data_IF_561349099970
#
_entry.id   IF_561349099970
#
_cell.length_a   1.000
_cell.length_b   1.000
_cell.length_c   1.000
_cell.angle_alpha   90.00
_cell.angle_beta   90.00
_cell.angle_gamma   90.00
#
_symmetry.space_group_name_H-M   'P 1'
#
loop_
_entity.id
_entity.type
_entity.pdbx_description
1 polymer ?
#
# COMPACT_ATOMS: atom_id res chain seq x y z
N UNK A 1 -14.46 46.63 48.32
CA UNK A 1 -13.08 46.32 47.30
C UNK A 1 -12.71 45.27 46.32
N UNK A 2 -12.84 45.82 45.03
CA UNK A 2 -12.00 44.92 44.36
C UNK A 2 -12.87 43.62 44.30
N UNK A 3 -14.12 43.34 42.87
CA UNK A 3 -13.67 43.59 41.49
C UNK A 3 -12.76 42.44 40.88
N UNK A 4 -12.98 41.19 40.47
CA UNK A 4 -12.43 40.89 38.74
C UNK A 4 -12.98 39.86 38.66
N UNK A 5 -14.26 40.02 37.64
CA UNK A 5 -14.87 39.11 36.47
C UNK A 5 -13.67 38.75 35.81
N UNK A 6 -12.84 37.59 35.37
CA UNK A 6 -12.67 37.50 34.08
C UNK A 6 -12.99 35.89 33.10
N UNK A 7 -14.16 36.53 32.54
CA UNK A 7 -14.65 35.64 30.95
C UNK A 7 -13.39 35.28 30.23
N UNK A 8 -12.95 34.13 29.36
CA UNK A 8 -12.51 34.18 28.51
C UNK A 8 -12.85 32.56 28.16
N UNK A 9 -13.73 32.35 26.97
CA UNK A 9 -13.74 31.83 25.78
C UNK A 9 -13.54 29.81 25.82
N UNK A 10 -14.71 29.41 25.70
CA UNK A 10 -14.74 28.10 25.01
C UNK A 10 -14.52 28.41 23.75
N UNK A 11 -12.97 27.57 23.67
CA UNK A 11 -12.29 27.08 22.03
C UNK A 11 -13.26 25.85 21.06
N UNK A 12 -14.24 26.23 20.75
CA UNK A 12 -14.63 25.81 19.62
C UNK A 12 -13.42 25.41 18.71
N UNK A 13 -12.66 24.06 18.44
CA UNK A 13 -11.85 23.85 17.24
C UNK A 13 -12.87 23.03 16.58
N UNK A 14 -13.67 23.45 15.81
CA UNK A 14 -13.97 23.26 14.87
C UNK A 14 -13.03 23.42 13.74
N UNK A 15 -12.14 22.33 13.34
CA UNK A 15 -10.86 22.08 11.85
C UNK A 15 -10.36 20.54 12.15
N UNK A 16 -10.95 19.46 11.96
CA UNK A 16 -9.94 18.84 11.44
C UNK A 16 -10.43 18.03 9.74
N UNK A 17 -11.02 18.64 9.11
CA UNK A 17 -10.97 18.67 7.53
C UNK A 17 -9.47 19.38 7.18
N UNK A 18 -8.54 17.90 7.55
CA UNK A 18 -6.99 18.29 6.56
C UNK A 18 -7.67 18.56 4.85
N UNK A 19 -6.60 19.43 4.72
CA UNK A 19 -7.02 20.32 2.99
C UNK A 19 -7.07 19.03 2.17
N UNK A 20 -8.33 19.32 1.38
CA UNK A 20 -8.58 18.25 0.12
C UNK A 20 -7.78 19.41 -0.61
N UNK A 21 -6.71 18.98 -1.32
CA UNK A 21 -6.00 19.82 -2.34
C UNK A 21 -6.82 19.35 -3.20
N UNK A 22 -7.67 19.94 -4.86
CA UNK A 22 -8.22 19.89 -5.37
C UNK A 22 -7.62 18.98 -6.58
N UNK A 23 -6.97 17.42 -6.21
CA UNK A 23 -6.25 16.98 -7.38
C UNK A 23 -8.07 16.33 -7.96
N UNK A 24 -7.55 16.30 -9.52
CA UNK A 24 -8.31 15.83 -10.29
C UNK A 24 -8.88 14.77 -9.78
N UNK A 25 -10.13 14.74 -10.02
CA UNK A 25 -11.02 12.98 -10.09
C UNK A 25 -10.09 11.87 -10.70
N UNK A 26 -9.16 11.14 -9.86
CA UNK A 26 -8.94 9.93 -10.24
C UNK A 26 -9.95 8.61 -10.82
N UNK A 27 -9.73 7.27 -11.86
CA UNK A 27 -10.79 6.78 -12.29
C UNK A 27 -10.48 5.42 -11.34
N UNK A 28 -9.87 5.32 -10.58
CA UNK A 28 -9.47 4.70 -9.70
C UNK A 28 -9.85 5.34 -7.74
N UNK A 29 -10.45 4.35 -7.55
CA UNK A 29 -10.16 4.90 -5.40
C UNK A 29 -8.72 5.48 -5.12
N UNK A 30 -8.16 6.25 -3.60
CA UNK A 30 -7.03 5.91 -3.14
C UNK A 30 -7.38 5.97 -1.60
N UNK A 31 -6.87 4.71 -1.12
CA UNK A 31 -7.40 4.37 0.05
C UNK A 31 -6.07 4.95 0.83
N UNK A 32 -6.33 5.43 2.30
CA UNK A 32 -4.72 6.15 2.70
C UNK A 32 -5.24 4.94 4.28
N UNK A 33 -5.64 4.53 4.78
CA UNK A 33 -6.35 3.63 5.88
C UNK A 33 -7.32 2.78 5.30
N UNK A 34 -7.62 1.66 6.18
CA UNK A 34 -7.89 0.52 5.95
C UNK A 34 -9.27 0.44 5.85
N UNK A 35 -10.39 0.74 6.88
CA UNK A 35 -11.49 0.57 7.19
C UNK A 35 -12.08 1.24 5.86
N UNK A 36 -12.11 2.01 5.15
CA UNK A 36 -12.27 2.36 3.91
C UNK A 36 -12.39 1.49 3.10
N UNK A 37 -11.23 1.00 2.93
CA UNK A 37 -10.98 -0.13 1.61
C UNK A 37 -11.26 -1.43 2.27
N UNK A 38 -11.62 -1.57 3.54
CA UNK A 38 -12.29 -3.20 3.66
C UNK A 38 -13.89 -2.68 3.61
N UNK A 39 -14.69 -1.74 3.34
CA UNK A 39 -16.20 -1.43 3.25
C UNK A 39 -15.84 -1.67 1.48
N UNK A 40 -14.94 -1.39 0.79
CA UNK A 40 -15.30 -1.12 -1.00
C UNK A 40 -14.80 -2.99 -1.00
N UNK A 41 -13.67 -3.70 -0.11
CA UNK A 41 -13.82 -5.03 -0.17
C UNK A 41 -15.34 -5.93 0.29
N UNK A 42 -15.79 -5.55 0.72
CA UNK A 42 -16.98 -6.53 1.45
C UNK A 42 -18.19 -5.91 0.07
N UNK A 43 -17.89 -4.91 0.00
CA UNK A 43 -18.98 -4.91 -1.18
C UNK A 43 -18.88 -5.49 -2.56
N UNK A 44 -17.70 -5.64 -3.21
CA UNK A 44 -17.15 -5.95 -4.14
C UNK A 44 -17.16 -7.71 -3.93
N UNK A 45 -16.78 -8.22 -2.58
CA UNK A 45 -17.39 -9.55 -2.39
C UNK A 45 -18.74 -10.46 -2.82
N UNK A 46 -19.71 -9.12 -1.78
CA UNK A 46 -21.18 -9.07 -2.05
C UNK A 46 -21.37 -9.17 -3.53
N UNK A 47 -20.50 -9.02 -4.64
CA UNK A 47 -21.45 -8.48 -5.78
C UNK A 47 -20.76 -9.65 -7.02
N UNK A 48 -20.01 -11.05 -6.11
CA UNK A 48 -19.01 -11.61 -6.70
C UNK A 48 -17.97 -11.31 -7.48
N UNK A 49 -17.30 -10.43 -6.92
CA UNK A 49 -16.03 -9.48 -7.98
C UNK A 49 -15.31 -10.01 -7.29
N UNK A 50 -14.03 -10.38 -8.00
CA UNK A 50 -12.59 -10.48 -7.15
C UNK A 50 -11.63 -9.76 -7.70
N UNK A 51 -10.24 -9.81 -6.84
CA UNK A 51 -9.55 -9.16 -6.53
C UNK A 51 -8.28 -9.51 -6.87
N UNK A 52 -7.04 -9.64 -7.42
CA UNK A 52 -6.19 -9.50 -8.14
C UNK A 52 -5.18 -8.45 -7.10
N UNK A 53 -4.43 -8.49 -6.86
CA UNK A 53 -3.36 -7.93 -5.78
C UNK A 53 -1.69 -7.53 -6.91
N UNK A 54 -1.27 -6.29 -6.99
CA UNK A 54 0.06 -6.22 -7.27
C UNK A 54 0.66 -5.21 -5.91
N UNK A 55 1.56 -5.28 -4.67
CA UNK A 55 2.23 -5.42 -3.92
C UNK A 55 3.05 -4.23 -4.79
N UNK A 56 3.56 -3.29 -4.90
CA UNK A 56 4.14 -2.32 -5.32
C UNK A 56 5.15 -1.59 -4.37
N UNK A 57 6.20 -0.72 -4.31
CA UNK A 57 6.71 0.19 -3.49
C UNK A 57 6.07 1.63 -3.89
N UNK A 58 5.97 1.42 -5.20
CA UNK A 58 5.84 2.37 -6.26
C UNK A 58 7.43 3.20 -7.50
N UNK A 59 7.58 4.19 -7.66
CA UNK A 59 8.18 4.05 -9.10
C UNK A 59 7.97 3.16 -10.28
N UNK A 60 6.71 2.88 -10.50
CA UNK A 60 6.12 2.25 -11.57
C UNK A 60 7.15 2.04 -13.10
N UNK A 61 6.77 1.25 -13.08
CA UNK A 61 7.62 0.93 -14.90
C UNK A 61 7.06 -0.12 -15.35
N UNK A 62 7.66 -0.38 -16.45
CA UNK A 62 6.80 -1.38 -17.63
C UNK A 62 6.48 -2.88 -16.46
N UNK A 63 7.25 -3.16 -16.35
CA UNK A 63 7.20 -4.35 -15.43
C UNK A 63 6.14 -4.37 -14.53
N UNK A 64 5.63 -3.44 -13.68
CA UNK A 64 5.04 -3.14 -13.05
C UNK A 64 3.74 -3.35 -13.69
N UNK A 65 3.24 -2.41 -15.04
CA UNK A 65 2.31 -1.98 -15.38
C UNK A 65 1.60 -3.68 -16.20
N UNK A 66 3.07 -4.42 -16.41
CA UNK A 66 2.50 -5.91 -16.83
C UNK A 66 1.74 -7.05 -15.84
N UNK A 67 2.12 -6.61 -14.14
CA UNK A 67 1.60 -7.20 -13.49
C UNK A 67 -0.15 -6.90 -13.42
N UNK A 68 -0.22 -5.65 -13.32
CA UNK A 68 -1.38 -5.00 -12.88
C UNK A 68 -2.29 -5.32 -14.37
N UNK A 69 -2.17 -5.58 -15.65
CA UNK A 69 -2.26 -6.45 -16.56
C UNK A 69 -2.98 -7.77 -16.56
N UNK A 70 -1.83 -8.45 -16.10
CA UNK A 70 -2.14 -10.03 -15.94
C UNK A 70 -3.55 -9.96 -14.81
N UNK A 71 -3.13 -8.41 -13.64
CA UNK A 71 -3.99 -8.68 -12.51
C UNK A 71 -5.31 -8.80 -13.36
N UNK A 72 -5.60 -7.97 -13.97
CA UNK A 72 -7.23 -7.65 -14.89
C UNK A 72 -7.56 -8.50 -15.41
N UNK A 73 -6.20 -9.40 -16.01
CA UNK A 73 -6.87 -10.46 -17.16
C UNK A 73 -8.10 -11.48 -16.47
N UNK A 74 -7.10 -11.87 -14.99
CA UNK A 74 -7.49 -13.08 -14.09
C UNK A 74 -8.88 -12.82 -13.28
N UNK A 75 -9.35 -12.01 -13.10
CA UNK A 75 -9.93 -10.60 -11.83
C UNK A 75 -10.69 -9.55 -12.43
N UNK A 76 -11.90 -9.65 -11.52
CA UNK A 76 -12.92 -7.96 -12.11
C UNK A 76 -12.18 -6.97 -11.58
N UNK A 77 -11.09 -6.71 -10.52
CA UNK A 77 -10.89 -5.78 -9.76
C UNK A 77 -9.40 -6.31 -9.36
N UNK A 78 -8.87 -4.73 -9.96
CA UNK A 78 -7.15 -4.63 -9.39
C UNK A 78 -7.06 -3.89 -7.98
N UNK A 79 -6.33 -3.91 -7.37
CA UNK A 79 -5.62 -3.51 -6.03
C UNK A 79 -4.49 -3.23 -6.48
N UNK A 80 -3.88 -2.03 -6.47
CA UNK A 80 -2.55 -1.74 -6.14
C UNK A 80 -2.19 -1.09 -4.94
N UNK A 81 -0.72 -1.65 -4.32
CA UNK A 81 -0.48 -1.23 -3.22
C UNK A 81 0.89 -0.05 -3.80
N UNK A 82 1.03 1.28 -3.15
CA UNK A 82 2.29 2.47 -2.93
C UNK A 82 2.56 2.58 -1.47
N UNK A 83 3.48 1.54 -1.36
CA UNK A 83 4.22 1.63 0.06
C UNK A 83 5.32 1.43 0.26
N UNK A 84 6.20 2.22 0.24
CA UNK A 84 8.07 1.87 0.90
C UNK A 84 7.93 1.39 2.06
N UNK A 85 8.36 0.41 2.25
CA UNK A 85 8.47 -0.11 3.36
C UNK A 85 9.70 -0.05 3.92
N UNK A 86 10.25 0.50 5.11
CA UNK A 86 11.10 0.44 6.12
C UNK A 86 11.98 -0.62 6.09
N UNK A 87 11.28 -1.56 7.04
CA UNK A 87 11.34 -2.92 7.49
C UNK A 87 12.82 -3.71 6.95
N UNK A 88 12.15 -3.46 5.07
CA UNK A 88 12.95 -4.53 4.53
C UNK A 88 14.10 -3.82 3.83
N UNK A 89 14.59 -2.20 4.79
CA UNK A 89 15.83 -1.55 4.23
C UNK A 89 16.98 -2.30 5.54
N UNK A 90 17.89 -2.25 5.45
CA UNK A 90 19.17 -3.00 6.21
C UNK A 90 19.41 -1.33 7.05
N UNK A 91 20.10 -1.51 8.39
CA UNK A 91 20.75 -0.28 8.58
C UNK A 91 21.40 0.54 8.08
N UNK A 92 22.05 -0.02 6.89
CA UNK A 92 23.20 0.88 5.69
C UNK A 92 22.53 1.09 4.44
N UNK A 93 21.24 0.69 4.24
CA UNK A 93 20.44 0.86 3.16
C UNK A 93 19.94 2.26 3.60
N UNK A 94 19.39 3.33 2.59
CA UNK A 94 19.65 5.00 2.29
C UNK A 94 17.78 4.27 2.14
N UNK A 95 17.08 4.50 2.79
CA UNK A 95 15.32 4.58 2.45
C UNK A 95 15.19 6.13 2.04
N UNK A 96 16.09 7.24 2.79
CA UNK A 96 15.61 8.62 1.93
C UNK A 96 16.24 8.73 0.53
N UNK A 97 16.62 7.98 -0.18
CA UNK A 97 17.62 8.12 -1.31
C UNK A 97 15.97 6.86 -2.77
N UNK A 98 15.39 6.76 -1.89
CA UNK A 98 14.37 5.83 -2.50
C UNK A 98 12.98 6.49 -3.28
N UNK A 99 13.23 6.28 -4.36
CA UNK A 99 12.41 7.37 -5.83
C UNK A 99 10.76 7.16 -5.26
N UNK A 100 10.20 8.37 -4.25
CA UNK A 100 8.77 8.50 -4.11
C UNK A 100 8.36 9.68 -5.68
N UNK A 101 7.56 9.07 -6.62
CA UNK A 101 7.08 9.62 -7.34
C UNK A 101 5.58 9.53 -8.18
N UNK A 102 4.65 9.82 -6.91
CA UNK A 102 3.64 10.02 -6.82
C UNK A 102 2.77 9.97 -8.02
N UNK A 103 3.16 11.76 -8.59
CA UNK A 103 2.17 11.74 -9.76
C UNK A 103 2.60 11.04 -10.78
N UNK A 104 3.66 10.88 -11.01
CA UNK A 104 4.62 10.15 -12.23
C UNK A 104 3.45 8.53 -12.16
N UNK A 105 3.66 7.90 -11.20
CA UNK A 105 2.71 6.37 -11.05
C UNK A 105 0.96 6.89 -10.72
N UNK A 106 0.68 8.19 -10.83
CA UNK A 106 -0.84 8.08 -10.48
C UNK A 106 -1.10 8.21 -12.07
N UNK A 107 -0.08 9.14 -12.96
CA UNK A 107 -0.51 9.06 -14.30
C UNK A 107 -0.47 8.06 -15.27
N UNK A 108 0.35 6.76 -14.74
CA UNK A 108 1.16 5.65 -15.28
C UNK A 108 -0.63 4.78 -15.37
N UNK A 109 -0.68 4.50 -13.73
CA UNK A 109 -2.03 3.94 -13.41
C UNK A 109 -3.51 4.57 -14.59
N UNK A 110 -3.19 5.47 -14.35
CA UNK A 110 -4.94 6.34 -15.08
C UNK A 110 -4.60 5.77 -16.35
N UNK A 111 -3.44 6.30 -17.37
CA UNK A 111 -3.71 5.77 -18.81
C UNK A 111 -3.86 3.87 -19.00
N UNK A 112 -2.99 3.59 -18.06
CA UNK A 112 -3.56 1.89 -18.20
C UNK A 112 -4.56 1.68 -17.98
N UNK A 113 -5.06 2.24 -16.39
CA UNK A 113 -6.78 2.19 -16.40
C UNK A 113 -7.89 2.15 -17.53
N UNK A 114 -7.37 3.22 -18.67
CA UNK A 114 -8.27 3.96 -19.43
C UNK A 114 -7.77 2.84 -20.70
N UNK A 115 -6.44 2.50 -20.61
CA UNK A 115 -6.59 1.39 -21.56
C UNK A 115 -6.90 -0.19 -21.60
N UNK A 116 -7.34 -0.55 -20.22
CA UNK A 116 -7.87 -1.67 -19.72
C UNK A 116 -9.39 -1.58 -20.68
N UNK A 117 -10.11 -0.11 -20.20
CA UNK A 117 -11.26 -0.06 -20.26
C UNK A 117 -11.86 -0.36 -21.74
N UNK A 118 -10.85 0.05 -22.59
CA UNK A 118 -11.02 0.25 -24.00
C UNK A 118 -10.70 -0.97 -24.84
N UNK A 119 -10.40 -2.44 -23.71
CA UNK A 119 -10.21 -3.74 -24.22
C UNK A 119 -11.64 -4.99 -23.99
N UNK A 120 -12.72 -3.84 -23.94
CA UNK A 120 -14.17 -4.42 -23.97
C UNK A 120 -14.37 -5.42 -22.54
N UNK A 121 -15.43 -5.22 -22.92
CA UNK A 121 -16.29 -6.35 -21.21
C UNK A 121 -15.55 -7.67 -20.75
N UNK A 122 -15.36 -8.03 -19.80
CA UNK A 122 -14.51 -9.04 -19.41
C UNK A 122 -12.87 -8.64 -19.23
N UNK A 123 -12.43 -8.05 -19.32
CA UNK A 123 -11.51 -7.63 -18.70
C UNK A 123 -11.33 -6.32 -17.31
N UNK A 124 -10.82 -6.93 -16.34
CA UNK A 124 -10.53 -6.09 -15.32
C UNK A 124 -10.40 -4.38 -15.33
N UNK A 125 -10.33 -4.09 -14.05
CA UNK A 125 -10.07 -2.62 -13.75
C UNK A 125 -9.07 -2.57 -12.85
N UNK A 126 -8.16 -1.13 -12.67
CA UNK A 126 -7.67 -0.89 -11.36
C UNK A 126 -8.87 -0.18 -11.04
N UNK A 127 -9.51 -0.80 -9.65
CA UNK A 127 -10.66 -0.13 -8.64
C UNK A 127 -9.81 0.71 -7.19
N UNK A 128 -9.00 0.38 -6.80
CA UNK A 128 -8.53 0.50 -5.94
C UNK A 128 -6.47 1.17 -5.72
N UNK A 129 -6.42 2.32 -5.26
CA UNK A 129 -4.92 2.09 -5.01
C UNK A 129 -5.01 2.50 -3.86
N UNK A 130 -4.33 1.05 -2.34
CA UNK A 130 -3.94 1.27 -1.08
C UNK A 130 -2.73 1.87 -1.10
N UNK A 131 -2.36 3.27 -0.54
CA UNK A 131 -1.16 3.84 -0.22
C UNK A 131 -1.16 4.58 1.17
N UNK A 132 -1.21 3.23 2.21
CA UNK A 132 -1.08 3.48 3.73
C UNK A 132 0.03 4.44 4.27
N UNK A 133 -0.18 4.97 5.29
CA UNK A 133 1.28 5.75 5.68
C UNK A 133 1.85 5.06 6.59
N UNK A 134 3.09 5.23 7.12
CA UNK A 134 3.54 4.34 7.94
C UNK A 134 3.12 4.43 9.57
N UNK A 135 1.72 5.34 9.91
CA UNK A 135 1.05 5.35 11.24
C UNK A 135 0.10 3.86 10.52
N UNK A 136 -0.49 4.14 9.38
CA UNK A 136 -1.37 2.83 9.55
C UNK A 136 -0.69 1.16 9.33
N UNK A 137 0.64 0.87 8.95
CA UNK A 137 1.33 0.27 8.53
C UNK A 137 1.84 -0.14 9.96
N UNK A 138 1.63 0.97 10.99
CA UNK A 138 2.81 0.46 11.84
C UNK A 138 2.63 1.79 13.15
N UNK A 139 1.83 0.98 13.92
CA UNK A 139 0.65 1.96 14.70
C UNK A 139 1.54 2.71 16.16
N UNK A 140 2.40 1.80 16.55
CA UNK A 140 3.42 1.79 17.75
C UNK A 140 4.76 2.48 16.88
N UNK A 141 5.75 1.39 16.01
CA UNK A 141 6.98 1.10 15.60
C UNK A 141 6.86 -0.20 14.63
N UNK A 142 7.45 0.15 13.68
CA UNK A 142 8.18 -1.10 12.86
C UNK A 142 8.74 -2.14 13.66
N UNK A 143 8.70 -3.71 13.81
CA UNK A 143 9.66 -4.31 13.85
C UNK A 143 11.05 -4.28 13.69
N UNK A 144 11.78 -4.50 14.99
CA UNK A 144 13.49 -4.04 14.65
C UNK A 144 14.09 -4.83 13.44
N UNK A 145 15.08 -4.38 12.70
CA UNK A 145 15.69 -5.08 11.75
C UNK A 145 16.78 -5.60 12.29
N UNK A 146 16.95 -6.07 13.71
CA UNK A 146 17.81 -6.47 14.43
C UNK A 146 17.40 -8.04 14.40
N UNK A 147 18.28 -9.39 14.44
CA UNK A 147 18.12 -10.70 14.28
C UNK A 147 17.26 -11.11 15.27
N UNK A 148 17.39 -10.71 16.97
CA UNK A 148 16.70 -10.72 18.05
C UNK A 148 15.88 -9.36 17.88
N UNK A 149 15.57 -8.81 17.33
CA UNK A 149 14.45 -7.57 17.45
C UNK A 149 13.24 -7.98 18.33
N UNK A 150 12.63 -6.90 18.78
CA UNK A 150 11.44 -7.29 19.40
C UNK A 150 10.33 -6.88 18.10
N UNK A 151 9.35 -7.71 18.32
CA UNK A 151 8.42 -7.03 17.18
C UNK A 151 7.32 -8.21 17.25
N UNK A 152 6.08 -8.21 16.17
CA UNK A 152 5.66 -9.28 15.46
C UNK A 152 6.28 -8.99 13.81
N UNK A 153 6.78 -9.85 13.39
CA UNK A 153 7.26 -10.54 12.45
C UNK A 153 6.70 -12.11 11.94
N UNK A 154 6.68 -12.18 10.51
CA UNK A 154 6.71 -13.39 9.69
C UNK A 154 8.22 -14.02 9.47
N UNK A 155 8.32 -15.09 9.41
CA UNK A 155 10.06 -15.34 9.20
C UNK A 155 9.35 -16.76 8.21
N UNK A 156 10.75 -16.88 7.39
CA UNK A 156 10.98 -17.90 6.29
C UNK A 156 12.21 -19.02 6.24
N UNK A 157 11.48 -19.75 6.90
CA UNK A 157 12.53 -20.87 7.34
C UNK A 157 12.81 -22.03 6.23
N UNK A 158 13.67 -22.81 5.64
CA UNK A 158 14.98 -22.19 5.54
C UNK A 158 15.60 -21.08 4.66
N UNK A 159 14.92 -21.04 3.65
CA UNK A 159 14.82 -20.28 2.45
C UNK A 159 15.19 -18.90 2.51
N UNK A 160 15.02 -18.03 3.41
CA UNK A 160 15.63 -16.80 3.45
C UNK A 160 16.70 -16.51 4.25
N UNK A 161 17.98 -17.71 4.64
CA UNK A 161 19.01 -17.93 4.84
C UNK A 161 19.97 -18.01 3.58
N UNK A 162 19.41 -18.26 2.80
CA UNK A 162 19.72 -18.62 1.10
C UNK A 162 20.22 -17.41 0.34
N UNK A 163 20.98 -17.60 -0.74
CA UNK A 163 20.87 -16.18 -2.08
C UNK A 163 21.40 -14.91 -1.21
N UNK A 164 20.51 -14.33 -1.56
CA UNK A 164 20.27 -12.42 -0.94
C UNK A 164 20.27 -12.45 0.54
N UNK A 165 19.45 -13.82 1.80
CA UNK A 165 19.36 -13.88 2.79
C UNK A 165 20.95 -13.80 3.34
N UNK A 166 21.59 -14.68 2.49
CA UNK A 166 23.28 -14.44 3.22
C UNK A 166 23.54 -13.01 3.44
N UNK A 167 23.79 -11.79 2.61
CA UNK A 167 24.15 -10.46 2.30
C UNK A 167 23.35 -9.92 3.26
N UNK A 168 21.62 -10.13 3.32
CA UNK A 168 20.97 -9.46 3.52
C UNK A 168 20.08 -10.31 4.86
N UNK A 169 20.47 -10.53 6.15
CA UNK A 169 20.01 -11.28 7.17
C UNK A 169 18.34 -10.94 7.49
N UNK A 170 18.23 -10.30 7.30
CA UNK A 170 16.84 -9.64 7.73
C UNK A 170 15.74 -9.38 6.56
N UNK A 171 16.04 -9.40 5.28
CA UNK A 171 15.06 -8.61 4.71
C UNK A 171 14.30 -9.03 4.14
N UNK A 172 14.52 -10.58 3.87
CA UNK A 172 13.22 -11.54 3.70
C UNK A 172 11.89 -11.37 5.16
N UNK A 173 12.71 -11.26 5.64
CA UNK A 173 11.88 -11.09 7.20
C UNK A 173 11.02 -9.94 7.14
N UNK A 174 11.54 -8.53 6.37
CA UNK A 174 10.74 -7.34 6.45
C UNK A 174 9.51 -7.78 5.42
N UNK A 175 10.13 -8.83 3.75
CA UNK A 175 9.30 -9.09 3.00
C UNK A 175 8.22 -9.48 3.04
N UNK A 176 8.32 -10.46 4.06
CA UNK A 176 6.98 -11.24 4.68
C UNK A 176 6.50 -10.80 5.64
N UNK A 177 6.78 -10.47 6.37
CA UNK A 177 5.98 -9.17 7.03
C UNK A 177 4.72 -8.32 6.60
N UNK A 178 5.39 -7.37 6.11
CA UNK A 178 4.70 -6.43 4.62
C UNK A 178 4.09 -6.94 4.14
N UNK A 179 3.91 -8.30 2.92
CA UNK A 179 3.40 -8.67 2.39
C UNK A 179 1.98 -9.78 2.57
N UNK A 180 2.39 -10.49 4.64
CA UNK A 180 1.23 -10.96 5.02
C UNK A 180 0.21 -9.79 5.97
N UNK A 181 0.90 -8.31 5.98
CA UNK A 181 0.09 -7.25 6.45
C UNK A 181 -0.83 -7.08 4.95
N UNK A 182 -0.29 -6.80 4.39
CA UNK A 182 -0.95 -6.25 3.06
C UNK A 182 -2.42 -7.12 2.55
N UNK A 183 -1.74 -8.38 3.02
CA UNK A 183 -2.68 -9.57 2.30
C UNK A 183 -3.82 -9.80 3.70
N UNK A 184 -3.82 -9.47 4.77
CA UNK A 184 -4.64 -9.17 5.72
C UNK A 184 -5.27 -7.69 5.78
N UNK A 185 -4.94 -6.72 4.95
CA UNK A 185 -5.89 -5.48 5.11
C UNK A 185 -6.41 -5.33 3.79
N UNK A 186 -5.84 -6.06 2.13
CA UNK A 186 -6.79 -6.41 1.07
C UNK A 186 -7.57 -7.22 0.84
N UNK A 187 -7.34 -8.36 1.07
CA UNK A 187 -7.58 -9.64 1.20
C UNK A 187 -7.92 -10.41 0.14
N UNK A 188 -7.28 -10.42 -0.62
CA UNK A 188 -7.18 -10.66 -2.36
C UNK A 188 -7.70 -11.84 -2.66
N UNK A 189 -7.92 -12.07 -4.05
CA UNK A 189 -7.86 -13.32 -4.18
C UNK A 189 -6.77 -14.04 -5.24
N UNK A 190 -6.28 -12.87 -5.74
CA UNK A 190 -4.87 -13.38 -6.53
C UNK A 190 -3.83 -12.35 -6.04
N UNK A 191 -2.53 -12.56 -6.15
CA UNK A 191 -1.68 -11.90 -5.97
C UNK A 191 -0.23 -12.14 -6.70
N UNK A 192 0.02 -11.09 -7.43
CA UNK A 192 0.87 -11.03 -8.42
C UNK A 192 2.30 -10.55 -8.23
N UNK A 193 3.83 -11.35 -7.87
CA UNK A 193 4.34 -10.86 -8.36
C UNK A 193 5.66 -10.95 -9.20
N UNK A 194 6.51 -9.77 -9.41
CA UNK A 194 7.46 -10.28 -10.72
C UNK A 194 8.56 -11.43 -10.39
N UNK A 195 8.89 -12.06 -11.41
CA UNK A 195 10.06 -12.99 -11.63
C UNK A 195 11.34 -12.68 -11.37
N UNK A 196 11.73 -11.47 -11.42
CA UNK A 196 12.88 -10.65 -11.32
C UNK A 196 13.50 -10.43 -10.23
N UNK A 197 12.20 -10.97 -9.02
CA UNK A 197 13.13 -11.61 -7.38
C UNK A 197 12.57 -12.55 -7.30
N UNK A 198 13.46 -13.65 -7.47
CA UNK A 198 13.14 -15.01 -7.30
C UNK A 198 14.03 -15.95 -6.00
#
# INVERSE_FOLDING_TARGET
MSRLVNSVKSFSNASAAAARSARQPTSFQVFRDVPELHQLRRKLVQNDRTIGFVPTMGALHEGHLSLIQEAARENTDVFVSIYVNPTQFGVNEDLSSYPRTWDGDVKKLEKLNEELGNLGAGTGRITAIFAPTSKVMYPTLPPSSEIDGHGSFVDITPLARNLEGVSHPVFFRGVATICMKKFNMTTPDRVYFGQKDV
#
